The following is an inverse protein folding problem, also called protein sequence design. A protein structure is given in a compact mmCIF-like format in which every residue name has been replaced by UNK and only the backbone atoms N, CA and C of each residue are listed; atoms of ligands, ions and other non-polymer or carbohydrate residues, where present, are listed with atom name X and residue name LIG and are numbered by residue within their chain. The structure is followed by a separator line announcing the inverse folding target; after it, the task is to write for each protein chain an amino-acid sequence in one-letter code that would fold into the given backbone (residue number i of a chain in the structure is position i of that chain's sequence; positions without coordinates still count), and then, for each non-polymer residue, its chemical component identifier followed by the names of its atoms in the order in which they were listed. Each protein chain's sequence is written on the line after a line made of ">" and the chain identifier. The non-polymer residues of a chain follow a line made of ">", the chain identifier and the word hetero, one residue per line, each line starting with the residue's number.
data_IF_869550431432
#
_entry.id   IF_869550431432
#
_cell.length_a   1.000
_cell.length_b   1.000
_cell.length_c   1.000
_cell.angle_alpha   90.00
_cell.angle_beta   90.00
_cell.angle_gamma   90.00
#
_symmetry.space_group_name_H-M   'P 1'
#
loop_
_entity.id
_entity.type
_entity.pdbx_description
1 polymer ?
#
# COMPACT_ATOMS: atom_id res chain seq x y z
N UNK A 1 49.32 -46.05 33.87
CA UNK A 1 49.41 -45.55 35.51
C UNK A 1 49.50 -44.11 35.11
N UNK A 2 48.87 -43.15 36.21
CA UNK A 2 48.16 -41.59 36.84
C UNK A 2 49.18 -40.48 35.92
N UNK A 3 47.98 -40.00 35.36
CA UNK A 3 48.15 -38.33 36.01
C UNK A 3 49.14 -37.38 35.05
N UNK A 4 48.46 -35.88 34.84
CA UNK A 4 47.51 -35.07 35.49
C UNK A 4 47.63 -33.60 34.89
N UNK A 5 46.25 -33.07 34.39
CA UNK A 5 46.00 -31.59 35.06
C UNK A 5 46.55 -30.79 33.93
N UNK A 6 46.03 -29.58 33.90
CA UNK A 6 44.42 -29.22 33.66
C UNK A 6 43.85 -28.31 32.30
N UNK A 7 42.65 -27.84 32.51
CA UNK A 7 42.24 -27.55 31.46
C UNK A 7 41.86 -25.92 32.24
N UNK A 8 42.14 -25.10 32.42
CA UNK A 8 40.98 -23.49 32.65
C UNK A 8 41.15 -22.66 31.58
N UNK A 9 40.38 -22.55 30.51
CA UNK A 9 39.81 -21.25 30.05
C UNK A 9 38.70 -20.60 30.28
N UNK A 10 38.44 -19.53 30.83
CA UNK A 10 37.18 -19.11 30.98
C UNK A 10 36.72 -18.44 29.71
N UNK A 11 35.28 -18.37 29.23
CA UNK A 11 35.04 -18.04 28.07
C UNK A 11 33.58 -17.22 28.16
N UNK A 12 33.62 -16.00 28.74
CA UNK A 12 32.58 -15.25 29.24
C UNK A 12 32.12 -14.62 28.03
N UNK A 13 30.95 -15.53 27.26
CA UNK A 13 31.04 -14.73 26.18
C UNK A 13 29.59 -14.08 26.33
N UNK A 14 29.51 -12.69 26.31
CA UNK A 14 28.31 -11.20 26.41
C UNK A 14 27.52 -11.82 25.24
N UNK A 15 26.20 -11.85 26.04
CA UNK A 15 25.27 -11.85 25.12
C UNK A 15 24.15 -11.19 25.08
N UNK A 16 24.79 -10.28 23.88
CA UNK A 16 23.85 -8.97 23.35
C UNK A 16 22.64 -9.20 22.62
N UNK A 17 21.76 -9.29 23.39
CA UNK A 17 20.26 -9.52 23.16
C UNK A 17 20.14 -8.27 22.53
N UNK A 18 20.61 -8.20 21.44
CA UNK A 18 19.72 -6.45 20.84
C UNK A 18 18.34 -7.13 20.05
N UNK A 19 17.52 -6.75 20.71
CA UNK A 19 15.96 -6.76 20.12
C UNK A 19 15.80 -5.51 19.02
N UNK A 20 15.93 -5.85 18.13
CA UNK A 20 15.69 -5.39 16.79
C UNK A 20 14.02 -5.59 17.22
N UNK A 21 13.65 -3.98 17.48
CA UNK A 21 11.93 -4.30 17.11
C UNK A 21 12.34 -3.86 15.78
N UNK A 22 11.84 -4.24 15.18
CA UNK A 22 10.86 -4.32 13.64
C UNK A 22 9.85 -3.76 14.01
N UNK A 23 9.80 -2.66 13.52
CA UNK A 23 8.63 -1.37 13.61
C UNK A 23 8.35 -1.98 11.99
N UNK A 24 7.15 -2.60 12.25
CA UNK A 24 6.10 -3.78 11.34
C UNK A 24 5.07 -2.33 10.95
N UNK A 25 5.55 -1.56 9.63
CA UNK A 25 4.83 -0.37 9.84
C UNK A 25 2.93 -0.84 9.84
N UNK A 26 2.17 -0.15 10.23
CA UNK A 26 0.72 -0.35 10.22
C UNK A 26 0.51 -0.46 9.29
N UNK A 27 -0.28 -1.27 8.53
CA UNK A 27 -1.08 -1.01 7.58
C UNK A 27 -2.29 0.14 7.82
N UNK A 28 -2.26 1.07 6.84
CA UNK A 28 -3.08 2.07 6.68
C UNK A 28 -4.62 1.71 6.59
N UNK A 29 -5.06 1.02 7.46
CA UNK A 29 -6.62 0.26 7.42
C UNK A 29 -7.39 1.76 7.17
N UNK A 30 -7.84 1.84 5.83
CA UNK A 30 -8.99 3.02 5.87
C UNK A 30 -10.29 1.92 6.14
N UNK A 31 -11.57 2.76 6.60
CA UNK A 31 -12.68 2.32 6.22
C UNK A 31 -12.94 2.81 5.52
N UNK A 32 -14.51 2.01 5.02
CA UNK A 32 -15.58 2.46 4.42
C UNK A 32 -16.07 4.07 4.09
N UNK A 33 -16.51 4.04 5.53
CA UNK A 33 -16.74 5.62 5.97
C UNK A 33 -16.13 6.70 5.36
N UNK A 34 -14.32 6.28 4.82
CA UNK A 34 -13.68 7.33 4.88
C UNK A 34 -13.55 8.37 3.55
N UNK A 35 -13.32 9.07 3.67
CA UNK A 35 -13.52 10.42 2.57
C UNK A 35 -12.14 11.27 2.09
N UNK A 36 -11.10 10.76 2.56
CA UNK A 36 -9.92 10.93 2.59
C UNK A 36 -8.83 10.39 2.83
N UNK A 37 -7.51 9.79 1.75
CA UNK A 37 -7.06 8.66 1.63
C UNK A 37 -5.60 9.48 1.59
N UNK A 38 -4.32 8.69 2.01
CA UNK A 38 -3.39 9.24 2.44
C UNK A 38 -2.55 8.20 1.50
N UNK A 39 -1.35 8.21 0.51
CA UNK A 39 -0.38 7.08 0.66
C UNK A 39 0.12 7.77 -0.67
N UNK A 40 1.00 6.77 -1.32
CA UNK A 40 1.98 6.54 -2.64
C UNK A 40 1.35 6.35 -3.90
N UNK A 41 0.56 7.01 -5.14
CA UNK A 41 0.03 6.40 -5.90
C UNK A 41 0.71 6.31 -7.19
N UNK A 42 -0.15 5.38 -7.80
CA UNK A 42 0.74 4.60 -8.78
C UNK A 42 -0.66 4.72 -10.22
N UNK A 43 0.19 4.45 -11.07
CA UNK A 43 -1.26 4.15 -12.62
C UNK A 43 -1.33 2.99 -13.16
N UNK A 44 -2.31 2.18 -13.22
CA UNK A 44 -2.21 1.15 -13.27
C UNK A 44 -3.62 0.80 -14.23
N UNK A 45 -3.48 0.63 -15.66
CA UNK A 45 -4.92 0.83 -16.98
C UNK A 45 -5.58 1.96 -16.71
N UNK A 46 -6.78 1.80 -15.99
CA UNK A 46 -7.71 3.16 -16.28
C UNK A 46 -7.98 3.34 -14.79
N UNK A 47 -7.19 2.66 -13.65
CA UNK A 47 -7.08 2.98 -12.31
C UNK A 47 -5.82 3.51 -11.87
N UNK A 48 -6.20 4.22 -10.41
CA UNK A 48 -5.02 4.07 -9.63
C UNK A 48 -4.68 3.26 -8.28
N UNK A 49 -3.61 2.74 -8.10
CA UNK A 49 -3.58 2.19 -6.73
C UNK A 49 -2.78 3.26 -5.64
N UNK A 50 -3.46 2.97 -5.03
CA UNK A 50 -2.75 3.57 -3.50
C UNK A 50 -2.14 2.75 -2.26
N UNK A 51 -1.04 3.19 -2.06
CA UNK A 51 0.01 2.45 -1.44
C UNK A 51 0.24 3.20 -0.06
N UNK A 52 0.39 2.00 0.70
CA UNK A 52 0.69 2.98 1.94
C UNK A 52 2.13 3.36 2.01
N UNK A 53 3.24 2.53 1.52
CA UNK A 53 4.70 3.20 1.21
C UNK A 53 5.28 3.28 0.12
N UNK A 54 6.37 4.31 -0.52
CA UNK A 54 7.11 4.12 -1.40
C UNK A 54 7.24 3.03 -2.28
N UNK A 55 8.03 2.35 -1.65
CA UNK A 55 8.74 1.08 -2.08
C UNK A 55 7.56 0.16 -2.47
N UNK A 56 6.30 -0.18 -2.19
CA UNK A 56 5.54 -1.02 -2.70
C UNK A 56 5.09 -0.27 -4.24
N UNK A 57 4.78 1.30 -4.38
CA UNK A 57 4.64 1.58 -5.99
C UNK A 57 5.72 0.80 -6.95
N UNK A 58 6.87 0.18 -6.48
CA UNK A 58 7.95 -0.12 -7.52
C UNK A 58 7.52 -2.07 -7.34
N UNK A 59 7.00 -2.36 -6.59
CA UNK A 59 6.90 -3.62 -6.62
C UNK A 59 4.51 -3.99 -6.51
N UNK A 60 4.79 -4.96 -7.74
CA UNK A 60 2.91 -5.22 -8.27
C UNK A 60 2.65 -6.37 -7.87
N UNK A 61 3.68 -7.62 -7.08
CA UNK A 61 3.45 -8.49 -6.48
C UNK A 61 2.92 -8.48 -5.05
N UNK A 62 1.76 -9.01 -3.98
CA UNK A 62 1.50 -8.94 -3.02
C UNK A 62 1.67 -8.06 -1.74
N UNK A 63 0.82 -6.81 -2.33
CA UNK A 63 1.05 -5.62 -0.96
C UNK A 63 -0.50 -5.01 -0.68
N UNK A 64 -0.86 -5.04 0.48
CA UNK A 64 -2.03 -4.25 0.27
C UNK A 64 -2.34 -2.75 -0.34
N UNK A 65 -3.03 -2.73 -1.62
CA UNK A 65 -3.20 -1.49 -1.65
C UNK A 65 -4.80 -0.91 -1.88
N UNK A 66 -5.07 0.29 -2.32
CA UNK A 66 -6.65 0.47 -2.50
C UNK A 66 -6.61 0.87 -4.14
N UNK A 67 -7.40 -0.10 -4.88
CA UNK A 67 -7.93 0.95 -6.19
C UNK A 67 -9.02 2.20 -6.02
N UNK A 68 -8.82 2.87 -7.23
CA UNK A 68 -9.80 3.56 -7.55
C UNK A 68 -8.89 4.46 -9.02
N UNK A 69 -10.46 5.57 -8.98
CA UNK A 69 -10.23 6.13 -10.56
C UNK A 69 -10.83 7.66 -10.22
N UNK A 70 -10.04 8.92 -10.59
CA UNK A 70 -10.84 10.27 -10.91
C UNK A 70 -11.70 9.76 -12.49
N UNK A 71 -12.82 11.25 -12.54
CA UNK A 71 -13.68 10.82 -13.96
C UNK A 71 -12.09 10.91 -15.19
N UNK A 72 -12.48 10.48 -16.24
CA UNK A 72 -11.40 9.94 -17.25
C UNK A 72 -10.67 10.76 -17.81
N UNK A 73 -11.02 11.95 -17.67
CA UNK A 73 -10.71 12.95 -18.14
C UNK A 73 -8.74 13.56 -17.15
N UNK A 74 -9.77 14.42 -15.59
CA UNK A 74 -8.44 13.87 -14.68
C UNK A 74 -7.46 12.95 -14.13
N UNK A 75 -7.89 11.69 -14.53
CA UNK A 75 -7.10 10.35 -14.37
C UNK A 75 -6.23 10.47 -15.39
N UNK A 76 -6.69 10.78 -16.57
CA UNK A 76 -5.52 10.80 -17.47
C UNK A 76 -4.15 12.25 -17.50
N UNK A 77 -4.83 13.38 -17.00
CA UNK A 77 -3.87 14.47 -16.04
C UNK A 77 -3.24 14.02 -14.92
N UNK A 78 -3.74 13.55 -14.20
CA UNK A 78 -3.07 12.98 -12.82
C UNK A 78 -1.83 12.04 -12.87
N UNK A 79 -2.29 11.11 -13.81
CA UNK A 79 -1.19 10.08 -14.35
C UNK A 79 0.24 10.38 -14.89
N UNK A 80 0.24 11.74 -15.60
CA UNK A 80 1.39 12.51 -15.80
C UNK A 80 1.90 13.42 -14.82
N UNK A 81 1.27 14.11 -13.69
CA UNK A 81 1.46 14.56 -13.15
C UNK A 81 1.67 14.09 -11.66
N UNK A 82 1.33 13.08 -11.03
CA UNK A 82 1.28 12.46 -9.39
C UNK A 82 1.66 11.16 -9.61
N UNK A 83 1.85 10.19 -10.64
CA UNK A 83 2.22 9.44 -10.60
C UNK A 83 3.80 8.47 -9.61
N UNK A 84 3.82 8.04 -8.68
CA UNK A 84 4.86 7.36 -8.26
C UNK A 84 5.03 8.59 -6.92
N UNK A 85 4.08 9.76 -6.91
CA UNK A 85 4.38 10.58 -6.17
C UNK A 85 3.24 10.63 -4.65
N UNK A 86 3.43 10.97 -3.26
CA UNK A 86 2.82 10.96 -1.92
C UNK A 86 1.69 11.77 -2.23
N UNK A 87 0.47 11.43 -1.82
CA UNK A 87 -1.10 12.43 -2.74
C UNK A 87 -2.24 11.79 -0.93
N UNK A 88 -2.39 13.25 -0.71
CA UNK A 88 -3.65 12.86 -0.15
C UNK A 88 -4.97 12.93 -1.44
N UNK A 89 -6.22 12.15 -1.37
CA UNK A 89 -7.39 11.81 -2.19
C UNK A 89 -8.50 12.09 -1.14
N UNK A 90 -9.29 12.93 -1.89
CA UNK A 90 -10.71 13.18 -1.61
C UNK A 90 -11.46 12.28 -2.39
N UNK A 91 -12.85 11.80 -1.72
CA UNK A 91 -13.52 11.22 -2.40
C UNK A 91 -14.63 10.11 -1.74
N UNK A 92 -15.28 9.47 -2.23
CA UNK A 92 -15.71 8.43 -1.42
C UNK A 92 -15.52 7.07 -1.94
N UNK A 93 -15.99 6.07 -0.92
CA UNK A 93 -15.77 4.50 -0.97
C UNK A 93 -17.51 4.22 -2.14
N UNK A 94 -16.47 2.76 -2.99
CA UNK A 94 -17.98 2.08 -3.57
C UNK A 94 -17.30 0.90 -3.12
N UNK A 95 -18.31 0.11 -2.06
CA UNK A 95 -18.33 -1.35 -1.83
C UNK A 95 -17.89 -2.01 -3.38
N UNK A 96 -17.05 -3.20 -3.18
CA UNK A 96 -16.71 -4.05 -4.11
C UNK A 96 -17.35 -5.16 -4.08
N UNK A 97 -17.91 -5.85 -5.22
CA UNK A 97 -18.98 -7.35 -5.20
C UNK A 97 -18.31 -8.08 -6.78
N UNK A 98 -17.86 -9.10 -6.55
CA UNK A 98 -17.60 -9.99 -7.69
C UNK A 98 -18.91 -10.38 -8.99
N UNK A 99 -19.82 -9.80 -8.23
CA UNK A 99 -20.99 -9.65 -9.21
C UNK A 99 -21.47 -8.36 -9.92
N UNK A 100 -20.48 -7.58 -9.72
CA UNK A 100 -20.59 -6.47 -10.81
C UNK A 100 -20.48 -6.41 -11.97
N UNK A 101 -21.61 -6.30 -12.90
CA UNK A 101 -21.76 -6.03 -14.07
C UNK A 101 -20.13 -5.91 -15.13
N UNK A 102 -19.62 -6.88 -15.53
CA UNK A 102 -18.43 -6.50 -16.47
C UNK A 102 -17.57 -6.73 -15.45
N UNK A 103 -17.61 -7.11 -13.96
CA UNK A 103 -16.26 -7.07 -12.84
C UNK A 103 -16.02 -5.64 -12.93
N UNK A 104 -16.31 -4.74 -13.33
CA UNK A 104 -15.91 -2.98 -13.35
C UNK A 104 -16.65 -2.08 -12.50
N UNK A 105 -16.26 -1.17 -11.93
CA UNK A 105 -16.94 0.18 -11.59
C UNK A 105 -16.84 0.89 -12.57
N UNK A 106 -17.93 2.11 -13.14
CA UNK A 106 -17.90 3.34 -14.27
C UNK A 106 -17.19 4.35 -12.93
N UNK A 107 -16.25 5.09 -13.50
CA UNK A 107 -16.41 6.25 -12.56
C UNK A 107 -16.16 7.44 -14.05
N UNK A 108 -17.36 7.56 -14.30
CA UNK A 108 -17.53 8.76 -15.62
C UNK A 108 -16.15 8.40 -16.68
N UNK A 109 -16.31 7.27 -16.85
CA UNK A 109 -14.94 6.66 -18.20
C UNK A 109 -14.38 6.09 -17.67
N UNK A 110 -13.67 6.29 -16.95
CA UNK A 110 -12.47 5.57 -15.57
C UNK A 110 -13.21 4.10 -15.29
N UNK A 111 -12.44 3.04 -16.17
CA UNK A 111 -13.33 1.46 -15.52
C UNK A 111 -12.32 1.15 -14.18
N UNK A 112 -12.81 1.19 -13.36
CA UNK A 112 -11.99 0.49 -12.01
C UNK A 112 -12.34 -1.19 -12.08
N UNK A 113 -11.44 -1.70 -11.92
CA UNK A 113 -11.42 -3.45 -12.09
C UNK A 113 -10.85 -3.89 -10.45
N UNK A 114 -10.27 -3.05 -9.55
CA UNK A 114 -10.14 -3.45 -8.13
C UNK A 114 -8.77 -4.42 -8.62
N UNK A 115 -7.68 -4.29 -8.96
CA UNK A 115 -6.67 -4.68 -9.13
C UNK A 115 -5.92 -4.81 -7.66
N UNK A 116 -6.41 -4.44 -6.68
CA UNK A 116 -5.58 -3.87 -5.63
C UNK A 116 -6.44 -5.29 -4.77
N UNK A 117 -7.35 -5.94 -5.19
CA UNK A 117 -8.58 -6.79 -4.39
C UNK A 117 -9.11 -6.51 -3.28
N UNK A 118 -9.15 -5.17 -2.88
CA UNK A 118 -9.62 -4.50 -1.24
C UNK A 118 -11.47 -4.77 -1.47
N UNK A 119 -12.13 -4.65 -0.16
CA UNK A 119 -13.67 -5.13 -0.32
C UNK A 119 -14.50 -3.58 -0.80
N UNK A 120 -13.37 -2.29 -1.03
CA UNK A 120 -13.68 -1.59 -1.74
C UNK A 120 -12.86 -0.67 -2.27
N UNK A 121 -13.59 0.42 -3.35
CA UNK A 121 -12.77 1.29 -4.27
C UNK A 121 -12.80 2.65 -3.90
N UNK A 122 -11.98 3.48 -4.26
CA UNK A 122 -11.71 4.93 -4.13
C UNK A 122 -12.59 5.22 -5.66
N UNK A 123 -14.09 6.22 -5.21
CA UNK A 123 -14.34 7.16 -6.51
C UNK A 123 -13.80 8.54 -5.92
N UNK A 124 -12.38 9.19 -6.93
CA UNK A 124 -12.10 10.04 -6.15
C UNK A 124 -12.33 11.53 -6.70
N UNK A 125 -12.50 12.23 -6.26
CA UNK A 125 -13.18 13.70 -6.73
C UNK A 125 -12.07 14.45 -6.83
N UNK A 126 -10.82 14.55 -5.94
CA UNK A 126 -9.16 15.47 -6.24
C UNK A 126 -8.57 14.59 -5.86
N UNK A 127 -7.24 14.69 -6.20
CA UNK A 127 -5.87 14.06 -5.74
C UNK A 127 -4.86 14.97 -5.76
N UNK A 128 -4.11 15.48 -4.55
CA UNK A 128 -3.40 16.82 -4.43
C UNK A 128 -1.79 15.99 -3.65
N UNK A 129 -0.83 16.29 -4.25
CA UNK A 129 0.86 16.16 -4.07
C UNK A 129 0.92 16.68 -2.63
N UNK A 130 1.43 15.88 -1.60
CA UNK A 130 1.33 16.03 -0.08
C UNK A 130 2.97 16.00 -0.17
N UNK A 131 3.85 16.22 1.22
CA UNK A 131 5.32 16.24 1.75
C UNK A 131 5.09 14.95 2.19
#
# INVERSE_FOLDING_TARGET
>A
MMKAIPFVVAASFLALAACASTLQPTPVAYAATDTVFEGWLRFSGEEFQLNARQDQVLQPLGRPCLSGALPRDLQRQARLDLNGQRVRITGQTQAWSDDLPGRRIDRQGSNIRNECGAAFVILADRIVPIA
#
